data_IF_240118836143
#
_entry.id   IF_240118836143
#
_cell.length_a   1.000
_cell.length_b   1.000
_cell.length_c   1.000
_cell.angle_alpha   90.00
_cell.angle_beta   90.00
_cell.angle_gamma   90.00
#
_symmetry.space_group_name_H-M   'P 1'
#
loop_
_entity.id
_entity.type
_entity.pdbx_description
1 polymer ?
#
# COMPACT_ATOMS: atom_id res chain seq x y z
N UNK A 1 11.66 -6.70 -24.30
CA UNK A 1 10.58 -5.82 -24.73
C UNK A 1 10.46 -5.75 -23.17
N UNK A 2 11.02 -4.80 -21.89
CA UNK A 2 10.61 -4.71 -20.95
C UNK A 2 8.99 -4.85 -20.03
N UNK A 3 9.22 -6.00 -19.22
CA UNK A 3 7.88 -5.70 -18.83
C UNK A 3 7.10 -4.56 -17.66
N UNK A 4 7.33 -3.11 -18.37
CA UNK A 4 7.23 -2.14 -17.40
C UNK A 4 5.91 -2.68 -16.47
N UNK A 5 4.80 -3.36 -17.40
CA UNK A 5 3.60 -3.08 -16.78
C UNK A 5 3.74 -4.08 -15.51
N UNK A 6 4.35 -5.53 -15.72
CA UNK A 6 4.46 -6.39 -14.83
C UNK A 6 5.40 -5.95 -13.49
N UNK A 7 6.32 -5.37 -13.90
CA UNK A 7 7.60 -4.38 -12.71
C UNK A 7 6.73 -3.60 -11.65
N UNK A 8 5.54 -2.85 -12.60
CA UNK A 8 4.51 -2.18 -11.92
C UNK A 8 3.34 -2.74 -10.95
N UNK A 9 3.15 -3.38 -11.27
CA UNK A 9 1.88 -4.78 -10.83
C UNK A 9 2.45 -5.18 -9.35
N UNK A 10 3.93 -5.85 -9.72
CA UNK A 10 4.63 -6.25 -8.55
C UNK A 10 4.81 -5.05 -7.07
N UNK A 11 5.28 -3.67 -8.09
CA UNK A 11 5.45 -2.85 -7.14
C UNK A 11 4.01 -1.95 -6.57
N UNK A 12 2.59 -2.01 -7.34
CA UNK A 12 1.40 -2.27 -6.87
C UNK A 12 0.97 -2.97 -5.91
N UNK A 13 1.42 -4.26 -5.98
CA UNK A 13 1.24 -5.34 -4.62
C UNK A 13 1.76 -5.06 -3.60
N UNK A 14 3.51 -5.19 -4.21
CA UNK A 14 4.32 -4.57 -2.60
C UNK A 14 3.60 -3.42 -1.70
N UNK A 15 3.13 -2.33 -2.19
CA UNK A 15 2.96 -1.51 -1.77
C UNK A 15 1.32 -1.57 -0.89
N UNK A 16 0.30 -2.59 -1.72
CA UNK A 16 -0.70 -2.59 -0.91
C UNK A 16 -0.79 -3.89 0.17
N UNK A 17 0.10 -4.53 -0.27
CA UNK A 17 0.62 -5.78 1.06
C UNK A 17 1.47 -4.81 1.90
N UNK A 18 2.24 -4.13 2.31
CA UNK A 18 2.94 -3.58 3.07
C UNK A 18 1.97 -2.51 4.07
N UNK A 19 0.96 -1.76 3.31
CA UNK A 19 -0.50 -1.16 3.77
C UNK A 19 -1.41 -2.32 4.85
N UNK A 20 -1.47 -3.63 4.23
CA UNK A 20 -2.31 -4.14 4.50
C UNK A 20 -2.02 -4.97 6.03
N UNK A 21 -0.63 -5.21 6.04
CA UNK A 21 -0.14 -6.09 7.00
C UNK A 21 -0.07 -4.77 8.26
N UNK A 22 0.10 -3.38 7.85
CA UNK A 22 0.61 -3.14 8.53
C UNK A 22 -0.87 -2.48 9.76
N UNK A 23 -2.30 -2.23 8.79
CA UNK A 23 -3.41 -2.21 9.49
C UNK A 23 -3.72 -3.23 10.25
N UNK A 24 -2.89 -4.73 9.81
CA UNK A 24 -4.09 -6.03 10.60
C UNK A 24 -2.98 -5.87 11.96
N UNK A 25 -1.57 -5.13 11.87
CA UNK A 25 -1.00 -5.58 13.57
C UNK A 25 -1.22 -4.37 13.91
N UNK A 26 -1.79 -3.38 13.41
CA UNK A 26 -2.34 -2.09 14.33
C UNK A 26 -3.51 -2.56 14.94
N UNK A 27 -4.76 -3.56 14.22
CA UNK A 27 -5.53 -3.95 14.65
C UNK A 27 -5.66 -5.06 15.56
N UNK A 28 -4.07 -6.17 15.53
CA UNK A 28 -3.85 -6.94 17.03
C UNK A 28 -3.28 -6.61 18.00
N UNK A 29 -2.74 -5.14 17.89
CA UNK A 29 -1.92 -4.30 18.75
C UNK A 29 -3.00 -3.52 19.85
N UNK A 30 -4.33 -2.92 19.10
CA UNK A 30 -4.74 -1.64 19.64
C UNK A 30 -4.12 -0.98 20.31
N UNK A 31 -2.94 -0.51 19.68
CA UNK A 31 -2.08 0.53 19.92
C UNK A 31 -2.51 2.57 19.87
N UNK A 32 -4.13 2.22 19.76
CA UNK A 32 -4.36 3.67 19.63
C UNK A 32 -3.53 4.46 18.71
N UNK A 33 -2.60 4.17 18.13
CA UNK A 33 -1.96 4.65 16.84
C UNK A 33 -2.45 5.29 15.60
N UNK A 34 -1.63 6.78 15.02
CA UNK A 34 -2.61 6.84 14.23
C UNK A 34 -2.19 6.10 12.98
N UNK A 35 -3.54 5.53 12.29
CA UNK A 35 -3.58 4.50 11.36
C UNK A 35 -2.70 5.03 10.05
N UNK A 36 -2.12 3.92 9.41
CA UNK A 36 -1.38 3.97 8.35
C UNK A 36 0.19 4.03 8.33
N UNK A 37 0.83 3.23 7.95
CA UNK A 37 2.09 3.45 7.34
C UNK A 37 2.68 4.75 7.19
N UNK A 38 4.39 5.57 7.41
CA UNK A 38 4.68 6.52 7.29
C UNK A 38 5.34 6.46 5.71
N UNK A 39 5.19 7.24 4.55
CA UNK A 39 5.75 7.72 3.30
C UNK A 39 6.90 6.85 3.65
N UNK A 40 8.14 7.33 4.44
CA UNK A 40 9.23 7.04 4.78
C UNK A 40 9.90 5.25 4.68
N UNK A 41 8.94 4.99 5.88
CA UNK A 41 8.51 3.15 5.88
C UNK A 41 8.61 2.57 5.18
N UNK A 42 7.21 3.11 4.57
CA UNK A 42 6.35 2.20 3.21
C UNK A 42 7.54 2.14 2.31
N UNK A 43 8.55 3.26 1.59
CA UNK A 43 9.02 3.15 0.72
C UNK A 43 10.75 2.88 1.18
N UNK A 44 11.04 2.88 2.43
CA UNK A 44 11.85 1.59 2.58
C UNK A 44 11.70 -0.20 2.76
N UNK A 45 10.66 -0.18 2.79
CA UNK A 45 9.90 -1.40 2.74
C UNK A 45 9.40 -2.05 1.33
N UNK A 46 9.18 -1.41 0.37
CA UNK A 46 9.00 -1.93 -0.45
C UNK A 46 10.26 -1.41 -1.49
N UNK A 47 11.15 -0.88 -1.03
CA UNK A 47 12.94 -0.56 -1.68
C UNK A 47 12.74 0.50 -2.82
N UNK A 48 11.24 1.65 -2.96
CA UNK A 48 10.83 2.41 -3.81
C UNK A 48 11.17 3.40 -3.69
N UNK A 49 12.13 4.46 -4.64
CA UNK A 49 12.63 5.55 -4.16
C UNK A 49 11.29 6.32 -4.22
N UNK A 50 11.00 7.51 -3.44
CA UNK A 50 9.97 8.29 -2.72
C UNK A 50 9.04 8.93 -3.60
N UNK A 51 9.83 9.32 -4.55
CA UNK A 51 9.19 10.47 -5.81
C UNK A 51 8.05 8.75 -6.71
N UNK A 52 8.62 7.90 -6.70
CA UNK A 52 8.42 6.59 -7.83
C UNK A 52 7.00 6.04 -6.96
N UNK A 53 7.17 5.86 -5.45
CA UNK A 53 6.23 5.76 -4.37
C UNK A 53 4.96 6.37 -4.48
N UNK A 54 5.68 7.87 -4.40
CA UNK A 54 4.50 9.12 -4.35
C UNK A 54 3.55 9.21 -5.91
N UNK A 55 4.10 8.81 -7.01
CA UNK A 55 3.33 8.54 -8.33
C UNK A 55 2.60 7.15 -7.92
N UNK A 56 2.83 5.86 -7.75
CA UNK A 56 1.67 5.26 -7.49
C UNK A 56 0.75 5.51 -6.35
N UNK A 57 1.39 5.83 -5.00
CA UNK A 57 0.00 6.31 -4.25
C UNK A 57 -0.66 7.42 -4.71
N UNK A 58 -0.45 8.37 -5.42
CA UNK A 58 -1.71 9.44 -6.53
C UNK A 58 -2.35 8.77 -7.33
N UNK A 59 -1.54 7.42 -8.09
CA UNK A 59 -2.88 6.58 -8.84
C UNK A 59 -3.61 5.84 -7.76
N UNK A 60 -3.43 5.31 -6.98
CA UNK A 60 -3.91 4.08 -6.15
C UNK A 60 -4.70 5.43 -5.17
N UNK A 61 -4.74 6.19 -5.04
CA UNK A 61 -5.71 7.51 -4.54
C UNK A 61 -6.62 7.62 -5.44
N UNK A 62 -6.36 8.23 -6.56
CA UNK A 62 -7.38 8.64 -7.25
C UNK A 62 -8.49 7.44 -7.53
N UNK A 63 -8.03 6.13 -7.22
CA UNK A 63 -8.83 4.96 -7.77
C UNK A 63 -9.70 5.01 -5.86
N UNK A 64 -9.48 5.61 -4.71
CA UNK A 64 -10.32 5.54 -4.06
C UNK A 64 -9.20 4.17 -2.73
N UNK A 65 -8.56 3.42 -3.46
CA UNK A 65 -7.39 2.26 -3.24
C UNK A 65 -6.97 2.65 -1.64
N UNK A 66 -6.18 3.31 -1.94
CA UNK A 66 -5.24 4.44 -0.51
C UNK A 66 -5.80 5.34 0.01
N UNK A 67 -6.06 6.07 1.08
CA UNK A 67 -5.61 7.29 1.79
C UNK A 67 -4.33 8.13 1.92
N UNK A 68 -3.83 8.84 1.60
CA UNK A 68 -2.75 10.04 1.76
C UNK A 68 -2.88 10.92 2.27
N UNK A 69 -2.39 10.82 3.54
CA UNK A 69 -2.12 11.95 4.00
C UNK A 69 -0.70 12.77 4.53
N UNK A 70 -0.53 13.74 3.49
CA UNK A 70 -0.05 14.72 3.32
C UNK A 70 0.71 15.83 4.40
N UNK A 71 1.51 16.00 5.22
CA UNK A 71 1.54 16.77 6.24
C UNK A 71 2.30 18.12 5.43
N UNK A 72 2.36 19.57 6.33
CA UNK A 72 2.72 20.76 5.48
C UNK A 72 4.46 20.89 5.23
N UNK A 73 4.83 20.19 6.45
CA UNK A 73 5.99 19.31 6.66
C UNK A 73 6.89 18.31 5.37
N UNK A 74 6.35 18.03 4.17
CA UNK A 74 6.72 16.89 3.23
C UNK A 74 6.79 15.96 3.65
N UNK A 75 6.37 15.46 5.62
CA UNK A 75 5.63 14.06 5.80
C UNK A 75 4.56 14.06 5.21
N UNK A 76 4.38 12.14 5.10
CA UNK A 76 3.47 11.77 5.07
C UNK A 76 2.98 10.31 5.88
N UNK A 77 1.56 9.99 5.55
CA UNK A 77 1.30 8.48 5.84
C UNK A 77 0.44 8.09 4.41
N UNK A 78 0.29 6.52 4.30
CA UNK A 78 -0.56 6.11 3.66
C UNK A 78 -1.40 4.83 4.45
N UNK A 79 -2.56 4.68 4.27
CA UNK A 79 -3.27 3.33 4.68
C UNK A 79 -4.35 2.91 3.41
N UNK A 80 -4.82 1.65 3.81
CA UNK A 80 -5.52 1.29 2.95
C UNK A 80 -6.87 1.91 3.29
N UNK A 81 -8.25 2.00 2.09
CA UNK A 81 -8.87 2.47 2.63
C UNK A 81 -9.81 0.78 2.56
N UNK A 82 -11.23 1.02 3.38
CA UNK A 82 -11.76 -0.17 3.10
C UNK A 82 -11.99 -0.44 2.16
N UNK A 83 -11.96 -0.21 1.02
CA UNK A 83 -12.35 -0.53 -0.31
C UNK A 83 -10.92 -0.86 -0.95
N UNK A 84 -9.72 -0.19 -0.85
CA UNK A 84 -8.31 -1.21 -0.91
C UNK A 84 -8.44 -2.40 -0.12
N UNK A 85 -8.74 -2.51 0.96
CA UNK A 85 -8.57 -3.90 1.77
C UNK A 85 -9.25 -4.96 1.02
N UNK A 86 -10.31 -5.00 0.84
CA UNK A 86 -11.59 -5.87 0.52
C UNK A 86 -10.96 -6.40 -1.50
N UNK A 87 -10.25 -4.98 -2.29
CA UNK A 87 -9.49 -5.74 -3.25
C UNK A 87 -8.29 -6.46 -2.93
N UNK A 88 -7.43 -5.77 -2.00
CA UNK A 88 -6.14 -7.04 -1.69
C UNK A 88 -6.34 -8.09 -1.17
N UNK A 89 -7.88 -8.38 -0.39
CA UNK A 89 -8.47 -9.41 -0.08
C UNK A 89 -8.73 -10.49 -1.22
N UNK A 90 -9.48 -9.66 -2.14
CA UNK A 90 -10.34 -10.60 -3.45
C UNK A 90 -8.75 -10.81 -4.46
N UNK A 91 -7.99 -10.68 -4.22
CA UNK A 91 -6.34 -10.81 -4.80
C UNK A 91 -5.85 -11.88 -4.69
N UNK A 92 -5.64 -11.50 -3.03
CA UNK A 92 -5.27 -12.57 -2.05
C UNK A 92 -5.73 -14.03 -2.29
N UNK A 93 -7.12 -14.02 -2.12
CA UNK A 93 -7.97 -15.43 -2.44
C UNK A 93 -7.95 -15.60 -3.92
N UNK A 94 -7.64 -14.90 -4.83
CA UNK A 94 -7.42 -15.52 -6.25
C UNK A 94 -6.04 -15.52 -6.66
N UNK A 95 -5.29 -15.43 -5.80
CA UNK A 95 -3.57 -16.23 -5.96
C UNK A 95 -3.92 -17.24 -5.18
N UNK A 96 -4.26 -17.53 -4.19
CA UNK A 96 -4.49 -18.95 -3.19
C UNK A 96 -4.99 -19.78 -3.93
N UNK A 97 -5.96 -19.64 -4.81
CA UNK A 97 -7.05 -20.27 -5.52
C UNK A 97 -5.96 -21.32 -6.55
N UNK A 98 -5.16 -20.06 -8.09
CA UNK A 98 -4.26 -20.21 -8.51
C UNK A 98 -3.20 -21.14 -8.09
N UNK A 99 -2.74 -21.65 -7.19
CA UNK A 99 -1.62 -22.45 -6.47
C UNK A 99 -1.86 -23.46 -5.53
N UNK A 100 -3.22 -23.26 -5.66
CA UNK A 100 -3.89 -25.10 -4.77
C UNK A 100 -4.36 -25.76 -6.32
#
# INVERSE_FOLDING_TARGET
>A
MMDWDQQLDDAVLAILSALHAETSDERAHDTGAQPGMSLAKLSKRVEQRMSTLRRHLSALESAEIVSVVLNEDGTGRAALTPFGMAIFDALDESQAAATA
#
